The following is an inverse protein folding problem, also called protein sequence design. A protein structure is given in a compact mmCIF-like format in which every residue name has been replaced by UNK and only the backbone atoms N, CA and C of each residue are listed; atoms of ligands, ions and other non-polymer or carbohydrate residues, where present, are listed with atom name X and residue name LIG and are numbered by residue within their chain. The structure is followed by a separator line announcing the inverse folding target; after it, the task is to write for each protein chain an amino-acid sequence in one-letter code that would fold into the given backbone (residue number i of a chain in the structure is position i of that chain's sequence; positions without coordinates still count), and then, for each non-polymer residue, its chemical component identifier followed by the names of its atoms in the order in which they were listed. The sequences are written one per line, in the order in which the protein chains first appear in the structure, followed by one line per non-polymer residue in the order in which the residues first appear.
data_IF_731435505355
#
_entry.id   IF_731435505355
#
_cell.length_a   1.000
_cell.length_b   1.000
_cell.length_c   1.000
_cell.angle_alpha   90.00
_cell.angle_beta   90.00
_cell.angle_gamma   90.00
#
_symmetry.space_group_name_H-M   'P 1'
#
loop_
_entity.id
_entity.type
_entity.pdbx_description
1 polymer ?
#
# COMPACT_ATOMS: atom_id res chain seq x y z
N UNK A 1 5.50 10.97 -8.32
CA UNK A 1 5.56 9.95 -8.18
C UNK A 1 6.02 8.88 -8.76
N UNK A 2 6.93 7.99 -8.57
CA UNK A 2 7.46 6.99 -9.44
C UNK A 2 7.03 5.68 -9.37
N UNK A 3 6.78 5.26 -10.79
CA UNK A 3 5.96 4.33 -10.58
C UNK A 3 6.96 2.80 -9.96
N UNK A 4 6.74 2.06 -8.80
CA UNK A 4 7.64 1.04 -7.98
C UNK A 4 7.35 -0.63 -8.55
N UNK A 5 5.86 -0.56 -8.01
CA UNK A 5 5.10 -2.00 -7.99
C UNK A 5 6.34 -2.94 -7.16
N UNK A 6 6.55 -2.17 -6.12
CA UNK A 6 7.78 -3.01 -5.30
C UNK A 6 6.72 -3.97 -3.96
N UNK A 7 6.48 -5.78 -4.50
CA UNK A 7 6.04 -6.20 -3.08
C UNK A 7 6.37 -5.55 -1.53
N UNK A 8 5.48 -5.60 -0.78
CA UNK A 8 5.76 -5.30 0.44
C UNK A 8 5.11 -6.29 1.65
N UNK A 9 5.33 -6.24 2.96
CA UNK A 9 4.86 -6.55 4.03
C UNK A 9 4.01 -6.08 4.46
N UNK A 10 3.07 -6.12 4.64
CA UNK A 10 1.61 -5.60 5.77
C UNK A 10 0.57 -5.59 7.09
N UNK A 11 0.49 -4.69 7.34
CA UNK A 11 0.02 -4.78 8.74
C UNK A 11 -1.87 -3.87 7.91
N UNK A 12 -2.96 -4.78 7.66
CA UNK A 12 -4.06 -4.10 7.60
C UNK A 12 -4.81 -4.96 8.45
N UNK A 13 -6.07 -4.34 9.36
CA UNK A 13 -7.12 -4.40 9.22
C UNK A 13 -7.96 -4.59 8.17
N UNK A 14 -9.15 -5.71 8.81
CA UNK A 14 -10.65 -5.55 7.76
C UNK A 14 -11.54 -5.48 8.27
N UNK A 15 -12.29 -4.87 7.51
CA UNK A 15 -14.41 -4.37 7.52
C UNK A 15 -14.61 -6.31 8.21
N UNK A 16 -16.04 -5.58 8.32
CA UNK A 16 -17.01 -7.12 8.31
C UNK A 16 -17.03 -7.77 6.80
N UNK A 17 -17.12 -6.80 5.85
CA UNK A 17 -17.12 -6.70 4.79
C UNK A 17 -16.24 -7.65 3.84
N UNK A 18 -14.48 -7.83 4.46
CA UNK A 18 -13.70 -8.08 4.11
C UNK A 18 -12.67 -7.02 3.21
N UNK A 19 -13.22 -5.80 3.16
CA UNK A 19 -12.57 -4.27 2.98
C UNK A 19 -11.30 -4.19 3.91
N UNK A 20 -9.74 -3.98 3.14
CA UNK A 20 -8.95 -4.57 3.69
C UNK A 20 -8.25 -2.71 4.13
N UNK A 21 -8.03 -2.25 5.27
CA UNK A 21 -7.22 -0.85 5.54
C UNK A 21 -6.06 -0.91 5.93
N UNK A 22 -5.11 -0.75 5.29
CA UNK A 22 -3.81 -0.79 5.89
C UNK A 22 -3.01 0.59 6.77
N UNK A 23 -2.24 0.04 7.79
CA UNK A 23 -1.59 0.70 8.73
C UNK A 23 -0.60 0.53 9.06
N UNK A 24 0.20 -0.27 8.14
CA UNK A 24 1.69 -0.29 8.29
C UNK A 24 2.55 -1.04 7.02
N UNK A 25 3.27 -0.57 6.73
CA UNK A 25 3.95 -1.40 5.77
C UNK A 25 5.66 -1.57 5.91
N UNK A 26 5.86 -2.94 5.66
CA UNK A 26 8.06 -3.24 5.36
C UNK A 26 8.19 -2.87 3.91
N UNK A 27 9.00 -2.01 4.10
CA UNK A 27 9.85 -2.62 2.56
C UNK A 27 11.32 -2.52 2.95
N UNK A 28 11.42 -3.93 1.86
CA UNK A 28 12.89 -4.68 2.18
C UNK A 28 13.76 -4.11 0.57
N UNK A 29 15.00 -3.53 0.97
CA UNK A 29 15.50 -2.99 -0.03
C UNK A 29 16.77 -4.29 -0.63
N UNK A 30 17.28 -4.46 -1.71
CA UNK A 30 18.16 -5.32 -2.15
C UNK A 30 19.60 -5.67 -1.18
N UNK A 31 19.56 -4.87 -0.36
CA UNK A 31 21.15 -4.81 0.50
C UNK A 31 20.61 -5.16 2.49
N UNK A 32 19.23 -6.41 2.34
CA UNK A 32 18.95 -6.74 3.45
C UNK A 32 18.11 -5.07 4.22
N UNK A 33 18.61 -4.00 4.08
CA UNK A 33 17.95 -3.23 4.71
C UNK A 33 16.80 -3.01 5.00
N UNK A 34 15.71 -2.81 6.20
CA UNK A 34 14.21 -2.52 6.07
C UNK A 34 13.78 -1.41 6.79
N UNK A 35 12.65 -0.56 6.19
CA UNK A 35 12.01 0.66 7.01
C UNK A 35 10.68 0.13 6.76
N UNK A 36 10.37 0.76 7.94
CA UNK A 36 8.84 0.55 8.03
C UNK A 36 7.83 1.54 8.35
N UNK A 37 6.77 1.67 7.29
CA UNK A 37 6.15 2.92 7.11
C UNK A 37 4.72 2.65 7.72
N UNK A 38 4.25 3.87 8.72
CA UNK A 38 2.98 3.59 8.88
C UNK A 38 1.93 4.50 8.14
N UNK A 39 1.12 4.24 7.83
CA UNK A 39 -0.14 4.97 7.43
C UNK A 39 -0.61 5.99 8.29
N UNK A 40 -0.69 6.85 7.73
CA UNK A 40 -1.26 7.68 9.11
C UNK A 40 -2.99 7.98 8.44
N UNK A 41 -2.97 8.45 6.95
CA UNK A 41 -4.62 8.66 6.88
C UNK A 41 -4.60 7.57 5.27
N UNK A 42 -5.53 7.27 5.41
CA UNK A 42 -6.17 6.47 3.77
C UNK A 42 -7.04 7.67 3.55
N UNK A 43 -6.36 8.53 1.91
CA UNK A 43 -6.93 9.53 1.42
C UNK A 43 -8.33 9.26 0.32
N UNK A 44 -7.86 8.58 -0.46
CA UNK A 44 -9.24 7.75 -1.44
C UNK A 44 -9.01 6.31 -1.25
N UNK A 45 -9.80 5.55 -2.02
CA UNK A 45 -10.03 3.88 -1.90
C UNK A 45 -10.30 4.39 -3.58
N UNK A 46 -9.86 3.44 -4.42
CA UNK A 46 -10.41 2.76 -5.83
C UNK A 46 -10.11 1.52 -5.77
N UNK A 47 -11.20 0.60 -7.18
CA UNK A 47 -10.98 -0.15 -7.51
C UNK A 47 -10.13 -0.36 -9.28
N UNK A 48 -9.05 -1.06 -9.73
CA UNK A 48 -8.59 -1.41 -11.25
C UNK A 48 -9.26 -2.26 -11.54
N UNK A 49 -9.15 -2.99 -12.34
CA UNK A 49 -10.04 -3.98 -12.74
C UNK A 49 -8.51 -4.49 -14.62
N UNK A 50 -7.30 -4.86 -14.43
CA UNK A 50 -6.66 -4.99 -15.62
C UNK A 50 -6.59 -6.54 -16.00
N UNK A 51 -6.55 -6.88 -17.33
CA UNK A 51 -7.01 -8.13 -17.76
C UNK A 51 -7.31 -9.20 -16.87
N UNK A 52 -8.34 -8.54 -16.33
CA UNK A 52 -8.98 -9.62 -15.81
C UNK A 52 -8.33 -9.98 -13.94
N UNK A 53 -7.36 -8.72 -14.01
CA UNK A 53 -7.29 -9.20 -12.43
C UNK A 53 -7.30 -7.72 -11.49
N UNK A 54 -8.37 -7.65 -10.22
CA UNK A 54 -8.29 -7.09 -9.92
C UNK A 54 -7.80 -6.58 -8.98
N UNK A 55 -7.34 -5.30 -8.09
CA UNK A 55 -6.55 -4.70 -7.09
C UNK A 55 -7.85 -3.68 -6.34
N UNK A 56 -7.63 -3.20 -5.47
CA UNK A 56 -7.91 -2.29 -4.62
C UNK A 56 -6.35 -1.26 -4.74
N UNK A 57 -6.73 -0.02 -5.23
CA UNK A 57 -5.80 1.07 -4.79
C UNK A 57 -5.95 2.07 -3.69
N UNK A 58 -5.21 2.17 -2.57
CA UNK A 58 -4.98 3.00 -1.54
C UNK A 58 -4.42 4.35 -1.61
N UNK A 59 -4.63 5.64 -2.04
CA UNK A 59 -3.90 6.79 -1.93
C UNK A 59 -3.87 7.44 -0.43
N UNK A 60 -2.06 6.94 0.11
CA UNK A 60 -2.07 7.30 1.37
C UNK A 60 -1.36 8.32 1.68
N UNK A 61 -1.75 8.74 2.91
CA UNK A 61 -0.51 10.00 3.27
C UNK A 61 0.60 9.66 4.67
N UNK A 62 1.38 10.04 5.13
CA UNK A 62 2.13 9.76 6.05
C UNK A 62 2.92 10.99 6.37
N UNK A 63 3.60 11.41 7.43
CA UNK A 63 4.04 12.09 7.96
C UNK A 63 5.98 11.35 8.03
N UNK A 64 7.12 11.62 7.10
CA UNK A 64 8.41 11.24 7.56
C UNK A 64 8.94 12.38 7.43
N UNK A 65 9.46 12.57 8.82
CA UNK A 65 10.83 13.71 8.83
C UNK A 65 10.23 14.94 8.69
N UNK A 66 8.51 15.33 9.31
CA UNK A 66 8.08 16.19 9.73
C UNK A 66 7.25 16.60 7.96
N UNK A 67 7.60 15.90 6.93
CA UNK A 67 7.05 15.89 5.76
C UNK A 67 5.85 15.54 5.53
N UNK A 68 4.80 15.46 5.12
CA UNK A 68 3.50 15.07 4.59
C UNK A 68 4.17 14.29 2.69
N UNK A 69 4.10 13.46 3.09
CA UNK A 69 4.40 11.96 1.86
C UNK A 69 3.15 11.59 1.51
N UNK A 70 3.16 11.51 0.14
CA UNK A 70 1.63 10.67 -0.58
C UNK A 70 2.42 9.61 -1.22
N UNK A 71 1.42 8.57 -1.06
CA UNK A 71 1.78 7.49 -1.54
C UNK A 71 0.92 6.19 -2.54
N UNK A 72 0.54 5.56 -2.90
CA UNK A 72 -0.18 4.62 -3.02
C UNK A 72 0.19 3.01 -2.96
N UNK A 73 -0.81 2.38 -2.31
CA UNK A 73 -0.24 0.96 -2.10
C UNK A 73 -1.58 0.05 -3.11
N UNK A 74 -1.31 -0.86 -3.65
CA UNK A 74 -1.95 -2.05 -3.93
C UNK A 74 -2.26 -3.01 -3.44
N UNK A 75 -3.35 -3.64 -3.50
CA UNK A 75 -3.81 -4.81 -2.63
C UNK A 75 -4.46 -5.45 -4.03
N UNK A 76 -3.73 -6.82 -4.12
CA UNK A 76 -4.51 -7.46 -5.56
C UNK A 76 -5.12 -8.71 -4.91
N UNK A 77 -6.88 -8.98 -5.35
CA UNK A 77 -7.48 -9.30 -4.93
C UNK A 77 -7.51 -10.97 -5.27
N UNK A 78 -6.93 -11.54 -6.35
CA UNK A 78 -6.98 -13.11 -6.43
C UNK A 78 -5.65 -13.37 -5.30
N UNK A 79 -4.44 -13.10 -5.37
CA UNK A 79 -3.48 -13.13 -4.34
C UNK A 79 -3.10 -12.63 -2.64
N UNK A 80 -4.05 -12.14 -2.44
CA UNK A 80 -4.10 -11.24 -1.09
C UNK A 80 -2.60 -10.49 -1.02
N UNK A 81 -2.00 -10.19 -2.27
CA UNK A 81 -0.88 -9.31 -2.34
C UNK A 81 -0.67 -7.99 -1.99
N UNK A 82 0.27 -7.73 -1.07
CA UNK A 82 0.09 -6.11 -0.90
C UNK A 82 1.40 -5.37 -2.27
N UNK A 83 1.53 -4.42 -2.64
CA UNK A 83 2.62 -3.63 -3.54
C UNK A 83 2.33 -2.01 -3.20
N UNK A 84 3.85 -1.46 -2.78
CA UNK A 84 4.14 -0.16 -2.89
C UNK A 84 3.99 -0.13 -4.70
N UNK A 85 2.76 0.55 -4.62
CA UNK A 85 2.57 1.07 -6.55
C UNK A 85 3.41 2.61 -6.73
N UNK A 86 3.55 3.40 -5.75
CA UNK A 86 3.37 4.94 -6.45
C UNK A 86 4.36 5.57 -4.78
N UNK A 87 5.33 6.09 -5.23
CA UNK A 87 5.62 7.11 -4.44
C UNK A 87 6.97 8.05 -4.60
#
# INVERSE_FOLDING_TARGET
MRILMQPIEMIAWFTLEGIPHPIRYKLTSDNDSSIVVKVSRVVTRSEEKLAGNRMFIFRCQSEVDGLLKLFELKYELSTCKWYLYKA
#
